data_IF_149122749371
#
_entry.id   IF_149122749371
#
_cell.length_a   1.000
_cell.length_b   1.000
_cell.length_c   1.000
_cell.angle_alpha   90.00
_cell.angle_beta   90.00
_cell.angle_gamma   90.00
#
_symmetry.space_group_name_H-M   'P 1'
#
loop_
_entity.id
_entity.type
_entity.pdbx_description
1 polymer ?
#
# COMPACT_ATOMS: atom_id res chain seq x y z
N UNK A 1 -0.09 -6.09 10.89
CA UNK A 1 -0.46 -5.77 9.06
C UNK A 1 0.47 -6.70 8.52
N UNK A 2 1.64 -7.42 8.49
CA UNK A 2 2.39 -8.06 7.84
C UNK A 2 1.55 -9.84 8.23
N UNK A 3 0.88 -10.03 9.36
CA UNK A 3 0.75 -11.69 9.69
C UNK A 3 -0.80 -11.68 9.44
N UNK A 4 -1.39 -10.56 8.12
CA UNK A 4 -3.08 -10.63 8.33
C UNK A 4 -3.36 -10.70 6.98
N UNK A 5 -2.47 -9.25 6.19
CA UNK A 5 -2.71 -8.87 5.41
C UNK A 5 -3.00 -9.45 3.74
N UNK A 6 -2.18 -11.11 3.82
CA UNK A 6 -2.00 -12.01 2.48
C UNK A 6 -3.62 -12.43 3.11
N UNK A 7 -4.30 -12.73 4.18
CA UNK A 7 -5.37 -13.44 4.20
C UNK A 7 -6.52 -12.90 4.23
N UNK A 8 -6.46 -11.33 3.67
CA UNK A 8 -7.59 -10.83 3.91
C UNK A 8 -8.32 -10.81 2.45
N UNK A 9 -9.95 -11.14 2.75
CA UNK A 9 -10.51 -11.51 1.41
C UNK A 9 -10.26 -10.94 0.43
N UNK A 10 -10.47 -11.33 -0.85
CA UNK A 10 -10.18 -11.32 -1.95
C UNK A 10 -10.88 -9.61 -2.55
N UNK A 11 -11.72 -9.37 -2.04
CA UNK A 11 -12.05 -8.03 -2.09
C UNK A 11 -11.73 -6.90 -1.32
N UNK A 12 -10.65 -7.00 -0.35
CA UNK A 12 -9.95 -5.89 -0.09
C UNK A 12 -8.49 -6.14 -0.03
N UNK A 13 -7.84 -5.27 -0.68
CA UNK A 13 -6.60 -4.69 -0.88
C UNK A 13 -5.68 -3.79 -0.20
N UNK A 14 -5.21 -4.19 0.88
CA UNK A 14 -4.35 -2.77 1.52
C UNK A 14 -3.00 -3.01 1.63
N UNK A 15 -2.17 -1.64 1.09
CA UNK A 15 -1.12 -2.05 1.43
C UNK A 15 -0.15 -0.92 2.56
N UNK A 16 0.82 -1.43 2.68
CA UNK A 16 1.61 -0.43 3.90
C UNK A 16 2.21 0.38 2.89
N UNK A 17 2.52 2.10 3.11
CA UNK A 17 3.45 2.61 2.15
C UNK A 17 4.48 3.48 3.23
N UNK A 18 5.92 2.81 3.93
CA UNK A 18 6.66 3.57 4.68
C UNK A 18 7.59 4.28 3.84
N UNK A 19 7.67 5.83 4.66
CA UNK A 19 7.73 6.81 4.10
C UNK A 19 8.23 7.98 5.00
N UNK A 20 9.59 8.40 4.65
CA UNK A 20 10.49 9.31 5.30
C UNK A 20 9.63 10.60 5.64
N UNK A 21 9.22 11.01 6.46
CA UNK A 21 8.55 12.70 6.44
C UNK A 21 9.29 13.97 7.95
N UNK A 22 8.63 14.78 7.60
CA UNK A 22 8.80 16.00 8.70
C UNK A 22 8.45 15.29 10.25
N UNK A 23 9.43 15.49 11.19
CA UNK A 23 9.00 15.63 12.81
C UNK A 23 8.16 16.39 13.41
N UNK A 24 7.78 16.55 14.67
CA UNK A 24 7.50 17.91 14.63
C UNK A 24 8.13 18.54 15.12
N UNK A 25 9.57 18.34 15.66
CA UNK A 25 10.24 19.83 15.45
C UNK A 25 10.97 19.79 14.40
N UNK A 26 11.76 21.42 14.15
CA UNK A 26 12.44 21.82 13.17
C UNK A 26 13.43 20.64 12.71
N UNK A 27 13.76 20.15 11.34
CA UNK A 27 14.70 19.71 11.49
C UNK A 27 14.87 17.54 11.67
N UNK A 28 13.91 17.45 13.01
CA UNK A 28 13.23 16.15 12.71
C UNK A 28 12.45 15.69 11.21
N UNK A 29 13.24 14.01 11.44
CA UNK A 29 12.84 13.23 10.64
C UNK A 29 12.22 11.87 10.83
N UNK A 30 11.15 11.34 10.67
CA UNK A 30 10.94 10.39 11.04
C UNK A 30 10.23 9.53 9.98
N UNK A 31 9.61 8.04 10.41
CA UNK A 31 8.79 7.43 9.33
C UNK A 31 7.38 7.68 9.67
N UNK A 32 6.58 7.74 8.54
CA UNK A 32 5.09 7.54 8.62
C UNK A 32 4.90 6.92 7.76
N UNK A 33 3.95 5.35 8.32
CA UNK A 33 3.57 4.31 7.95
C UNK A 33 2.35 4.61 6.88
N UNK A 34 2.02 5.12 5.99
CA UNK A 34 0.16 5.07 4.97
C UNK A 34 -0.59 3.66 4.73
N UNK A 35 -1.41 3.64 5.31
CA UNK A 35 -2.14 2.73 5.18
C UNK A 35 -2.99 2.83 3.30
N UNK A 36 -2.73 2.56 2.29
CA UNK A 36 -3.81 2.67 1.68
C UNK A 36 -4.65 1.37 1.20
N UNK A 37 -5.76 1.35 0.85
CA UNK A 37 -6.94 0.02 0.65
C UNK A 37 -7.69 0.59 -0.87
N UNK A 38 -8.25 -0.58 -1.37
CA UNK A 38 -9.37 -0.77 -1.74
C UNK A 38 -10.14 -1.54 -1.46
N UNK A 39 -11.50 -1.49 -1.28
CA UNK A 39 -12.42 -2.10 -1.11
C UNK A 39 -13.41 -2.77 -1.92
N UNK A 40 -13.99 -3.54 -2.51
CA UNK A 40 -15.01 -3.41 -3.13
C UNK A 40 -15.90 -4.26 -2.53
N UNK A 41 -16.91 -2.72 -1.94
CA UNK A 41 -17.83 -3.10 -0.56
C UNK A 41 -18.04 -1.76 0.08
N UNK A 42 -19.24 -2.08 0.96
CA UNK A 42 -19.38 -0.36 1.69
C UNK A 42 -18.32 0.01 2.68
N UNK A 43 -18.05 0.94 3.01
CA UNK A 43 -17.49 1.72 4.15
C UNK A 43 -17.59 0.88 5.32
N UNK A 44 -18.82 0.61 5.87
CA UNK A 44 -19.50 0.45 7.09
C UNK A 44 -18.75 -1.54 6.76
N UNK A 45 -18.64 -2.60 5.97
CA UNK A 45 -18.28 -3.59 6.10
C UNK A 45 -17.02 -3.60 6.20
N UNK A 46 -16.13 -2.72 5.03
CA UNK A 46 -14.22 -2.14 5.21
C UNK A 46 -14.20 -2.34 6.73
N UNK A 47 -14.84 -1.21 7.62
CA UNK A 47 -14.69 -0.95 8.89
C UNK A 47 -14.79 -1.96 9.79
N UNK A 48 -15.95 -2.65 9.73
CA UNK A 48 -16.28 -4.23 10.43
C UNK A 48 -15.46 -4.98 10.07
N UNK A 49 -14.73 -5.52 8.71
CA UNK A 49 -13.45 -6.24 8.92
C UNK A 49 -11.95 -5.93 9.67
N UNK A 50 -12.08 -4.96 8.86
CA UNK A 50 -10.54 -4.03 9.69
C UNK A 50 -10.33 -4.16 11.41
N UNK A 51 -11.81 -3.73 11.74
CA UNK A 51 -11.74 -4.57 12.97
C UNK A 51 -11.64 -5.31 13.87
N UNK A 52 -11.96 -6.34 13.29
CA UNK A 52 -11.88 -7.59 13.62
C UNK A 52 -10.59 -8.15 12.93
N UNK A 53 -10.13 -8.12 11.90
CA UNK A 53 -8.66 -8.73 11.67
C UNK A 53 -7.16 -8.07 11.86
N UNK A 54 -7.74 -6.16 11.78
CA UNK A 54 -6.42 -5.24 12.44
C UNK A 54 -6.87 -4.34 12.73
N UNK A 55 -7.22 -4.64 14.38
CA UNK A 55 -7.96 -3.43 14.97
C UNK A 55 -6.96 -1.90 15.48
N UNK A 56 -6.21 -2.69 15.17
CA UNK A 56 -4.30 -2.29 15.47
C UNK A 56 -4.31 -0.11 14.79
N UNK A 57 -5.17 -0.62 13.41
CA UNK A 57 -4.63 0.43 12.67
C UNK A 57 -5.98 1.40 12.88
N UNK A 58 -7.00 1.07 13.74
CA UNK A 58 -7.73 2.40 14.29
C UNK A 58 -8.92 2.88 13.34
N UNK A 59 -8.82 2.36 12.10
CA UNK A 59 -9.90 3.05 11.10
C UNK A 59 -11.04 3.38 11.19
N UNK A 60 -11.64 4.54 10.86
CA UNK A 60 -12.49 5.91 11.51
C UNK A 60 -13.06 6.07 9.91
N UNK A 61 -14.41 6.05 10.14
CA UNK A 61 -15.30 6.39 9.13
C UNK A 61 -15.17 7.72 8.36
N UNK A 62 -14.51 8.84 8.65
CA UNK A 62 -13.63 9.83 8.28
C UNK A 62 -12.56 9.44 7.60
N UNK A 63 -12.07 8.37 7.63
CA UNK A 63 -10.63 8.18 6.89
C UNK A 63 -11.24 6.89 5.51
N UNK A 64 -12.54 6.53 5.30
CA UNK A 64 -13.31 6.17 4.00
C UNK A 64 -14.05 6.42 3.23
N UNK A 65 -13.14 6.42 2.10
CA UNK A 65 -14.13 6.82 0.61
C UNK A 65 -14.54 6.64 -0.03
N UNK A 66 -16.66 6.39 0.13
CA UNK A 66 -16.97 5.28 -1.21
C UNK A 66 -17.07 6.39 -2.46
N UNK A 67 -16.59 5.91 -3.49
CA UNK A 67 -16.80 6.05 -4.68
C UNK A 67 -16.87 4.69 -6.01
N UNK A 68 -17.31 5.29 -7.32
CA UNK A 68 -17.12 4.50 -8.23
C UNK A 68 -16.16 3.93 -8.49
N UNK A 69 -16.11 2.80 -8.63
CA UNK A 69 -14.51 1.70 -8.86
C UNK A 69 -13.58 2.40 -9.95
N UNK A 70 -14.19 3.24 -11.07
CA UNK A 70 -13.73 4.04 -11.88
C UNK A 70 -13.15 5.01 -11.09
N UNK A 71 -13.87 5.76 -10.48
CA UNK A 71 -13.28 7.33 -9.62
C UNK A 71 -12.15 6.61 -8.71
N UNK A 72 -11.92 5.76 -8.56
CA UNK A 72 -10.92 4.64 -7.63
C UNK A 72 -9.75 4.90 -8.54
N UNK A 73 -9.66 4.84 -9.97
CA UNK A 73 -8.39 4.62 -10.89
C UNK A 73 -7.59 6.63 -10.38
N UNK A 74 -8.39 7.52 -10.54
CA UNK A 74 -8.27 8.69 -9.94
C UNK A 74 -7.23 9.05 -8.93
N UNK A 75 -8.03 8.43 -7.79
CA UNK A 75 -7.47 8.25 -5.96
C UNK A 75 -6.35 7.84 -6.44
N UNK A 76 -5.98 6.54 -7.22
CA UNK A 76 -4.76 6.06 -6.71
C UNK A 76 -3.92 6.33 -7.77
N UNK A 77 -4.18 7.45 -8.90
CA UNK A 77 -3.24 8.43 -9.46
C UNK A 77 -2.71 9.76 -9.28
N UNK A 78 -3.15 9.61 -7.74
CA UNK A 78 -2.86 11.18 -6.86
C UNK A 78 -3.86 12.18 -7.46
N UNK A 79 -5.07 12.31 -8.20
CA UNK A 79 -5.47 13.39 -8.91
C UNK A 79 -6.34 13.99 -7.58
N UNK A 80 -7.02 14.82 -7.75
CA UNK A 80 -7.95 15.37 -6.67
C UNK A 80 -9.05 15.19 -7.18
N UNK A 81 -10.32 15.35 -5.74
CA UNK A 81 -11.42 14.43 -6.36
C UNK A 81 -12.57 14.55 -7.50
N UNK A 82 -12.25 16.03 -7.77
CA UNK A 82 -13.24 16.64 -8.63
C UNK A 82 -12.57 16.75 -10.20
N UNK A 83 -11.65 15.55 -10.47
CA UNK A 83 -10.32 15.80 -11.84
C UNK A 83 -11.62 15.17 -12.82
N UNK A 84 -11.71 15.32 -14.12
CA UNK A 84 -12.62 14.75 -15.08
C UNK A 84 -11.74 13.32 -14.89
N UNK A 85 -12.40 12.79 -15.74
CA UNK A 85 -11.87 11.28 -16.28
C UNK A 85 -11.12 11.27 -17.55
N UNK A 86 -11.25 12.08 -18.25
CA UNK A 86 -10.73 12.70 -19.68
C UNK A 86 -9.31 12.74 -19.31
N UNK A 87 -8.77 13.01 -17.74
CA UNK A 87 -7.18 13.58 -18.20
C UNK A 87 -6.54 11.91 -18.04
N UNK A 88 -7.03 10.91 -18.20
CA UNK A 88 -6.19 9.58 -18.44
C UNK A 88 -6.24 8.99 -19.22
N UNK A 89 -6.98 10.13 -20.64
CA UNK A 89 -6.71 9.87 -21.97
C UNK A 89 -4.72 10.63 -22.46
N UNK A 90 -4.83 11.91 -21.22
CA UNK A 90 -3.69 12.37 -21.47
C UNK A 90 -2.56 11.66 -21.36
N UNK A 91 -1.27 11.81 -22.45
CA UNK A 91 0.02 11.22 -22.24
C UNK A 91 1.19 12.11 -21.48
N UNK A 92 1.43 11.51 -20.12
CA UNK A 92 2.77 12.47 -19.39
C UNK A 92 3.50 12.89 -20.30
N UNK A 93 4.50 13.91 -20.20
CA UNK A 93 5.72 14.50 -20.83
C UNK A 93 6.56 15.08 -19.75
N UNK A 94 6.53 14.61 -18.85
CA UNK A 94 7.25 15.06 -17.54
C UNK A 94 7.86 14.05 -16.59
N UNK A 95 9.27 13.24 -17.00
CA UNK A 95 9.79 11.88 -16.61
C UNK A 95 9.88 12.41 -15.60
N UNK A 96 10.03 11.92 -14.27
CA UNK A 96 10.61 12.16 -13.23
C UNK A 96 11.75 10.83 -12.92
N UNK A 97 12.90 11.19 -12.46
CA UNK A 97 14.38 10.63 -12.36
C UNK A 97 14.34 9.62 -11.10
N UNK A 98 14.04 8.20 -10.66
CA UNK A 98 14.04 7.47 -10.04
C UNK A 98 14.90 6.20 -10.16
N UNK A 99 15.26 5.10 -8.50
CA UNK A 99 15.74 4.34 -8.93
C UNK A 99 15.12 3.71 -8.20
N UNK A 100 14.57 2.04 -8.33
CA UNK A 100 13.87 1.36 -7.69
C UNK A 100 14.27 -0.11 -7.78
N UNK A 101 14.22 -0.65 -6.79
CA UNK A 101 14.47 -1.90 -6.50
C UNK A 101 12.99 -2.60 -5.81
N UNK A 102 13.17 -4.43 -6.03
CA UNK A 102 11.92 -5.20 -5.43
C UNK A 102 12.63 -6.48 -4.39
N UNK A 103 11.98 -6.81 -3.28
CA UNK A 103 11.92 -8.00 -2.92
C UNK A 103 10.95 -8.62 -2.97
N UNK A 104 10.65 -10.14 -2.57
CA UNK A 104 9.67 -10.68 -2.14
C UNK A 104 9.71 -11.46 -0.92
N UNK A 105 8.91 -11.11 0.11
CA UNK A 105 9.20 -11.45 1.70
C UNK A 105 8.22 -12.48 1.85
N UNK A 106 8.41 -13.70 2.41
CA UNK A 106 7.81 -15.17 2.35
C UNK A 106 8.15 -15.25 3.78
N UNK A 107 8.62 -15.05 4.77
CA UNK A 107 8.47 -14.82 6.58
C UNK A 107 8.16 -13.55 6.77
N UNK A 108 7.53 -12.94 7.80
CA UNK A 108 7.52 -11.46 8.18
C UNK A 108 8.69 -10.89 8.23
N UNK A 109 8.93 -9.77 8.38
CA UNK A 109 10.44 -9.40 8.90
C UNK A 109 10.16 -8.96 10.36
N UNK A 110 10.76 -9.43 10.66
CA UNK A 110 11.05 -9.04 12.56
C UNK A 110 11.29 -7.72 12.86
N UNK A 111 10.64 -7.45 14.16
CA UNK A 111 10.46 -6.41 14.41
C UNK A 111 12.31 -5.28 14.17
N UNK A 112 12.58 -5.83 14.64
CA UNK A 112 14.59 -5.35 15.07
C UNK A 112 14.97 -5.50 13.37
N UNK A 113 14.28 -6.17 12.48
CA UNK A 113 14.94 -6.18 10.83
C UNK A 113 14.19 -4.35 10.31
N UNK A 114 12.71 -4.65 11.06
CA UNK A 114 11.99 -3.09 10.58
C UNK A 114 12.47 -2.13 11.04
N UNK A 115 13.05 -2.20 12.41
CA UNK A 115 14.16 -0.96 13.15
C UNK A 115 14.84 -0.65 12.26
N UNK A 116 15.36 -1.86 11.97
CA UNK A 116 17.38 -1.29 11.01
C UNK A 116 16.79 -0.27 9.53
N UNK A 117 15.56 -1.12 8.67
CA UNK A 117 15.23 -0.36 7.85
C UNK A 117 14.72 0.97 7.94
N UNK A 118 14.07 1.08 9.04
CA UNK A 118 13.31 2.65 8.96
C UNK A 118 14.86 3.60 9.45
N UNK A 119 15.74 3.03 9.92
CA UNK A 119 17.36 3.44 10.51
C UNK A 119 17.77 3.60 9.45
N UNK A 120 17.81 2.88 8.27
CA UNK A 120 18.04 3.28 6.81
C UNK A 120 17.80 4.29 6.25
N UNK A 121 16.64 3.63 6.01
CA UNK A 121 15.48 5.11 5.36
C UNK A 121 16.17 6.63 5.65
N UNK A 122 16.15 6.65 6.87
CA UNK A 122 16.38 8.34 7.56
C UNK A 122 17.81 8.55 7.09
N UNK A 123 18.53 7.56 6.60
CA UNK A 123 20.08 8.15 6.49
C UNK A 123 20.19 9.00 5.11
N UNK A 124 19.16 8.78 4.03
CA UNK A 124 18.77 9.64 2.71
C UNK A 124 18.26 10.94 2.97
N UNK A 125 19.51 11.45 2.40
CA UNK A 125 18.42 13.34 2.25
C UNK A 125 17.84 13.62 1.24
N UNK A 126 17.48 12.51 0.15
CA UNK A 126 16.40 12.40 -0.75
C UNK A 126 14.82 11.81 -0.70
N UNK A 127 14.20 11.92 -1.22
CA UNK A 127 13.19 11.14 -0.74
C UNK A 127 12.85 10.23 -1.17
N UNK A 128 12.65 9.47 -0.02
CA UNK A 128 12.42 7.71 0.34
C UNK A 128 11.23 7.12 0.67
N UNK A 129 10.84 6.44 -0.53
CA UNK A 129 9.52 5.59 0.25
C UNK A 129 9.66 3.81 -0.01
N UNK A 130 8.88 2.81 0.16
CA UNK A 130 8.60 1.84 0.04
C UNK A 130 7.47 1.49 0.07
N UNK A 131 7.32 0.72 -0.89
CA UNK A 131 5.68 -0.34 -0.79
C UNK A 131 5.58 -1.51 -0.87
N UNK A 132 4.81 -2.01 0.42
CA UNK A 132 4.77 -3.15 0.69
C UNK A 132 3.30 -3.35 0.18
N UNK A 133 3.15 -4.79 -1.22
CA UNK A 133 2.21 -4.79 -1.31
C UNK A 133 2.35 -6.51 -0.86
N UNK A 134 0.45 -6.72 -0.93
CA UNK A 134 0.29 -8.27 -0.39
C UNK A 134 -0.32 -8.71 -1.21
N UNK A 135 0.25 -10.28 -1.27
CA UNK A 135 0.27 -11.34 -2.04
C UNK A 135 -0.55 -12.41 -1.33
N UNK A 136 -1.61 -12.92 -2.09
CA UNK A 136 -2.63 -13.61 -1.38
C UNK A 136 -3.85 -13.74 -1.98
N UNK A 137 -4.80 -14.16 -1.93
CA UNK A 137 -6.10 -14.28 -2.64
C UNK A 137 -6.11 -15.30 -3.56
N UNK A 138 -6.42 -14.29 -4.66
CA UNK A 138 -6.40 -15.51 -5.86
C UNK A 138 -4.93 -15.40 -6.66
N UNK A 139 -3.82 -14.51 -5.85
CA UNK A 139 -2.55 -14.99 -6.25
C UNK A 139 -2.05 -16.26 -6.14
N UNK A 140 -2.83 -16.87 -5.05
CA UNK A 140 -2.17 -18.09 -3.93
C UNK A 140 -2.95 -19.45 -4.94
N UNK A 141 -3.62 -19.01 -5.80
CA UNK A 141 -4.87 -20.30 -6.45
C UNK A 141 -4.03 -20.51 -7.74
N UNK A 142 -3.44 -19.57 -8.57
CA UNK A 142 -2.73 -19.55 -9.56
C UNK A 142 -1.18 -20.53 -9.63
N UNK A 143 -1.11 -21.50 -10.15
CA UNK A 143 0.02 -21.94 -9.91
C UNK A 143 1.49 -21.16 -10.65
N UNK A 144 2.72 -21.40 -10.16
CA UNK A 144 3.50 -21.01 -10.44
C UNK A 144 4.48 -21.02 -11.71
N UNK A 145 3.55 -22.18 -12.55
CA UNK A 145 3.93 -22.76 -13.79
C UNK A 145 2.90 -21.91 -14.70
N UNK A 146 2.28 -21.40 -14.20
CA UNK A 146 1.02 -21.21 -15.00
C UNK A 146 1.28 -19.78 -16.27
N UNK A 147 1.55 -18.83 -15.60
CA UNK A 147 2.88 -17.84 -16.53
C UNK A 147 4.28 -17.66 -16.16
N UNK A 148 4.62 -16.98 -16.78
CA UNK A 148 6.53 -16.39 -16.85
C UNK A 148 6.17 -15.78 -15.83
N UNK A 149 5.07 -15.45 -14.70
CA UNK A 149 5.05 -14.93 -13.41
C UNK A 149 5.12 -15.65 -12.34
N UNK A 150 6.35 -16.24 -11.69
CA UNK A 150 6.32 -17.07 -10.43
C UNK A 150 5.78 -16.89 -9.37
N UNK A 151 6.01 -15.62 -9.13
CA UNK A 151 5.45 -15.26 -7.67
C UNK A 151 4.09 -15.70 -7.16
N UNK A 152 3.68 -16.74 -7.10
CA UNK A 152 2.07 -16.99 -6.72
C UNK A 152 2.48 -17.31 -4.49
N UNK A 153 1.96 -18.75 -4.60
CA UNK A 153 1.59 -18.85 -3.14
C UNK A 153 2.99 -19.25 -2.35
N UNK A 154 2.96 -18.24 -1.34
CA UNK A 154 4.36 -18.64 -0.74
C UNK A 154 6.03 -17.89 -1.14
N UNK A 155 5.62 -16.92 -2.14
CA UNK A 155 6.69 -16.68 -2.87
C UNK A 155 6.95 -15.20 -2.90
#
# INVERSE_FOLDING_TARGET
WQLVSTKFPENLFMRAWPQVVNGTKYGERTIAVVFYAQFLGRADKLMALVKQRLPELGLRREDCHEMSWFATTLFWADYPADTPPSVLLDRPTNPGFFKSKSDYVKKPIPKEGLEKLWKKMLTFNNIVWMQMNTYGGVMDRIPANATAFPHRKGN
#
